data_IF_048706572253
#
_entry.id   IF_048706572253
#
_cell.length_a   1.000
_cell.length_b   1.000
_cell.length_c   1.000
_cell.angle_alpha   90.00
_cell.angle_beta   90.00
_cell.angle_gamma   90.00
#
_symmetry.space_group_name_H-M   'P 1'
#
loop_
_entity.id
_entity.type
_entity.pdbx_description
1 polymer ?
#
# COMPACT_ATOMS: atom_id res chain seq x y z
N UNK A 1 2.83 5.44 2.09
CA UNK A 1 1.68 6.16 1.72
C UNK A 1 1.51 7.01 2.46
N UNK A 2 1.43 8.57 1.56
CA UNK A 2 1.02 9.50 2.44
C UNK A 2 0.08 9.46 2.90
N UNK A 3 -0.37 10.40 4.24
CA UNK A 3 -1.79 10.19 5.34
C UNK A 3 -2.43 10.96 4.19
N UNK A 4 -4.18 10.55 5.12
CA UNK A 4 -5.13 10.71 4.05
C UNK A 4 -5.45 10.96 2.69
N UNK A 5 -4.51 9.43 2.15
CA UNK A 5 -4.92 9.22 0.85
C UNK A 5 -4.71 7.45 0.51
N UNK A 6 -5.59 7.08 -0.25
CA UNK A 6 -6.24 5.82 -0.76
C UNK A 6 -5.71 5.43 -1.92
N UNK A 7 -5.23 4.23 -2.09
CA UNK A 7 -4.31 3.59 -3.51
C UNK A 7 -5.56 3.52 -4.79
N UNK A 8 -5.40 3.97 -5.65
CA UNK A 8 -6.06 4.04 -6.67
C UNK A 8 -5.92 2.20 -7.00
N UNK A 9 -6.96 1.72 -7.25
CA UNK A 9 -6.97 0.26 -7.88
C UNK A 9 -6.27 0.29 -9.09
N UNK A 10 -4.93 -1.49 -9.07
CA UNK A 10 -4.45 -1.24 -9.86
C UNK A 10 -3.43 -0.37 -10.69
N UNK A 11 -3.54 0.86 -9.90
CA UNK A 11 -2.47 1.75 -10.65
C UNK A 11 -1.11 1.86 -9.86
N UNK A 12 -0.56 0.97 -9.56
CA UNK A 12 0.98 0.26 -8.91
C UNK A 12 1.52 -0.28 -10.28
N UNK A 13 2.50 0.31 -10.46
CA UNK A 13 3.43 -0.31 -11.60
C UNK A 13 5.04 -0.03 -10.79
N UNK A 14 5.98 -1.12 -11.74
CA UNK A 14 5.15 -2.43 -11.59
C UNK A 14 4.17 -3.29 -10.91
N UNK A 15 3.05 -4.38 -11.72
CA UNK A 15 2.55 -5.34 -10.73
C UNK A 15 2.61 -5.89 -9.58
N UNK A 16 3.67 -6.28 -9.41
CA UNK A 16 4.33 -6.84 -8.41
C UNK A 16 4.73 -6.25 -7.39
N UNK A 17 3.62 -5.02 -7.15
CA UNK A 17 4.05 -4.21 -5.99
C UNK A 17 3.61 -5.01 -4.12
N UNK A 18 4.17 -5.39 -3.46
CA UNK A 18 4.13 -5.52 -1.87
C UNK A 18 3.62 -4.73 -0.98
N UNK A 19 2.42 -4.90 -0.94
CA UNK A 19 1.74 -3.71 0.68
C UNK A 19 1.51 -4.31 2.11
N UNK A 20 1.48 -3.07 2.80
CA UNK A 20 1.49 -3.34 3.92
C UNK A 20 0.56 -2.41 4.92
N UNK A 21 -0.06 -2.91 5.95
CA UNK A 21 -0.81 -1.77 6.72
C UNK A 21 -0.27 -1.27 7.92
N UNK A 22 0.79 -1.68 8.44
CA UNK A 22 1.66 -1.08 9.18
C UNK A 22 3.09 -0.30 9.29
N UNK A 23 3.29 -0.48 7.75
CA UNK A 23 4.91 -0.14 7.02
C UNK A 23 5.81 -1.14 7.66
N UNK A 24 5.81 -2.48 8.11
CA UNK A 24 6.58 -3.69 8.43
C UNK A 24 6.70 -4.55 8.14
N UNK A 25 5.16 -4.92 7.73
CA UNK A 25 4.98 -6.66 7.46
C UNK A 25 4.02 -6.06 5.94
N UNK A 26 4.97 -6.82 4.90
CA UNK A 26 4.65 -6.56 3.53
C UNK A 26 4.02 -8.00 2.63
N UNK A 27 3.53 -7.95 2.40
CA UNK A 27 2.86 -9.08 1.71
C UNK A 27 2.18 -8.57 -0.05
N UNK A 28 1.93 -9.59 -1.04
CA UNK A 28 1.63 -9.35 -1.96
C UNK A 28 0.37 -8.65 -2.41
N UNK A 29 -0.30 -8.02 -3.42
CA UNK A 29 -1.29 -7.54 -3.44
C UNK A 29 -2.12 -8.56 -4.30
N UNK A 30 -3.75 -8.44 -3.51
CA UNK A 30 -4.61 -7.52 -2.76
C UNK A 30 -3.76 -8.19 -1.54
N UNK A 31 -4.05 -7.26 -0.34
CA UNK A 31 -3.82 -8.00 1.27
C UNK A 31 -5.33 -8.48 1.49
N UNK A 32 -5.35 -10.04 2.28
CA UNK A 32 -6.07 -10.70 3.20
C UNK A 32 -5.87 -10.59 4.26
N UNK A 33 -6.90 -10.16 4.87
CA UNK A 33 -6.85 -10.78 6.76
C UNK A 33 -7.53 -12.05 7.21
N UNK A 34 -6.88 -12.75 8.12
CA UNK A 34 -8.01 -13.87 8.87
C UNK A 34 -8.52 -12.86 9.78
N UNK A 35 -9.87 -13.11 9.60
CA UNK A 35 -11.13 -12.22 10.96
C UNK A 35 -11.75 -13.53 11.53
N UNK A 36 -11.54 -13.82 12.96
CA UNK A 36 -12.33 -14.98 14.13
C UNK A 36 -13.83 -14.13 13.79
N UNK A 37 -14.82 -15.01 13.49
CA UNK A 37 -15.92 -15.22 13.70
C UNK A 37 -16.48 -14.99 15.09
N UNK A 38 -17.56 -14.62 15.77
CA UNK A 38 -18.63 -14.99 17.00
C UNK A 38 -19.17 -16.51 17.01
N UNK A 39 -18.91 -17.37 15.92
CA UNK A 39 -18.80 -18.52 15.93
C UNK A 39 -17.77 -19.65 16.34
N UNK A 40 -16.80 -18.85 16.56
CA UNK A 40 -15.04 -19.67 16.46
C UNK A 40 -14.47 -19.87 15.45
N UNK A 41 -15.21 -19.75 14.32
CA UNK A 41 -14.35 -19.81 12.65
C UNK A 41 -13.51 -19.16 12.46
N UNK A 42 -12.94 -19.21 11.33
CA UNK A 42 -12.31 -18.07 10.88
C UNK A 42 -12.31 -17.96 9.20
N UNK A 43 -12.33 -16.67 8.86
CA UNK A 43 -12.77 -16.35 7.58
C UNK A 43 -11.25 -15.17 7.05
N UNK A 44 -11.31 -15.52 5.91
CA UNK A 44 -10.75 -14.53 5.23
C UNK A 44 -11.42 -13.59 4.19
N UNK A 45 -11.08 -12.24 4.87
CA UNK A 45 -11.24 -10.98 4.44
C UNK A 45 -10.23 -10.28 3.28
N UNK A 46 -10.87 -9.70 2.31
CA UNK A 46 -10.00 -8.32 2.14
C UNK A 46 -9.78 -7.38 2.95
N UNK A 47 -8.42 -6.90 2.69
CA UNK A 47 -8.03 -5.74 3.56
C UNK A 47 -8.18 -4.38 2.36
N UNK A 48 -9.54 -3.46 2.93
CA UNK A 48 -9.93 -2.57 2.18
C UNK A 48 -8.21 -1.38 1.89
N UNK A 49 -8.44 -0.90 0.28
CA UNK A 49 -7.13 -0.13 0.22
C UNK A 49 -6.97 0.94 1.10
N UNK A 50 -7.99 1.25 1.28
CA UNK A 50 -7.83 2.67 2.42
C UNK A 50 -6.82 2.31 3.92
N UNK A 51 -6.64 1.24 4.30
CA UNK A 51 -6.21 0.31 4.98
C UNK A 51 -4.36 0.32 5.15
N UNK A 52 -4.17 0.43 3.42
CA UNK A 52 -3.01 0.31 2.78
C UNK A 52 -2.05 1.26 3.51
N UNK A 53 -0.58 1.59 4.27
CA UNK A 53 0.15 2.39 4.82
C UNK A 53 1.63 2.40 3.66
N UNK A 54 1.91 1.52 3.58
CA UNK A 54 3.24 1.34 2.49
C UNK A 54 3.06 -0.13 1.40
N UNK A 55 3.79 0.51 0.28
CA UNK A 55 3.65 -0.63 -0.62
C UNK A 55 5.58 -0.20 -0.92
N UNK A 56 5.99 -1.60 -1.52
CA UNK A 56 7.20 -1.19 -1.99
C UNK A 56 7.28 -2.45 -3.56
N UNK A 57 8.15 -2.05 -3.82
CA UNK A 57 8.69 -3.19 -4.75
C UNK A 57 10.36 -3.60 -5.10
N UNK A 58 10.10 -5.01 -5.04
CA UNK A 58 11.60 -5.50 -5.37
C UNK A 58 11.72 -5.51 -6.90
N UNK A 59 13.07 -4.90 -6.99
CA UNK A 59 13.48 -4.23 -8.75
C UNK A 59 14.64 -5.64 -8.66
N UNK A 60 15.37 -6.18 -7.99
CA UNK A 60 16.00 -7.12 -8.05
C UNK A 60 17.89 -6.70 -8.54
N UNK A 61 18.18 -6.88 -9.03
CA UNK A 61 19.55 -6.62 -8.95
C UNK A 61 19.56 -5.72 -10.37
N UNK A 62 20.00 -4.50 -10.19
CA UNK A 62 20.22 -2.86 -11.54
C UNK A 62 21.85 -2.85 -12.24
N UNK A 63 21.94 -3.62 -13.38
CA UNK A 63 23.21 -3.32 -14.06
C UNK A 63 23.62 -1.94 -13.77
N UNK A 64 24.85 -1.91 -14.24
CA UNK A 64 25.69 -0.65 -14.80
C UNK A 64 24.62 0.46 -15.75
N UNK A 65 24.69 0.84 -15.50
CA UNK A 65 23.60 2.02 -16.75
C UNK A 65 22.26 1.49 -16.83
N UNK A 66 21.58 0.39 -16.04
CA UNK A 66 20.19 -0.08 -16.06
C UNK A 66 19.06 1.38 -15.04
N UNK A 67 18.27 1.49 -15.39
CA UNK A 67 17.26 2.21 -14.33
C UNK A 67 15.70 1.47 -15.06
N UNK A 68 15.05 1.65 -13.74
CA UNK A 68 13.77 1.09 -13.62
C UNK A 68 12.81 2.93 -12.84
N UNK A 69 11.59 2.45 -13.49
CA UNK A 69 10.53 2.92 -13.34
C UNK A 69 9.33 2.49 -12.22
N UNK A 70 9.37 3.13 -11.46
CA UNK A 70 8.35 2.79 -10.13
C UNK A 70 7.00 4.26 -10.07
N UNK A 71 6.02 3.72 -9.95
CA UNK A 71 4.46 4.48 -10.15
C UNK A 71 3.22 3.93 -9.56
N UNK A 72 2.86 4.99 -8.58
CA UNK A 72 1.47 4.39 -8.13
C UNK A 72 0.32 5.77 -8.15
N UNK A 73 -0.52 5.58 -8.43
CA UNK A 73 -1.75 6.50 -7.82
C UNK A 73 -2.05 6.62 -6.60
N UNK A 74 -2.50 7.92 -6.20
CA UNK A 74 -2.90 8.14 -4.69
C UNK A 74 -4.06 8.94 -4.87
N UNK A 75 -5.66 8.21 -4.53
CA UNK A 75 -6.51 9.76 -4.51
C UNK A 75 -6.06 10.20 -2.92
N UNK A 76 -6.57 11.87 -2.61
CA UNK A 76 -7.05 12.35 -1.59
C UNK A 76 -8.13 11.83 -0.97
N UNK A 77 -8.80 11.47 0.06
CA UNK A 77 -10.04 11.13 0.74
C UNK A 77 -9.63 12.07 2.03
N UNK A 78 -8.90 12.41 2.54
CA UNK A 78 -9.12 14.04 3.18
C UNK A 78 -8.29 15.20 2.72
N UNK A 79 -8.19 16.26 2.75
CA UNK A 79 -7.24 17.35 2.37
C UNK A 79 -6.50 17.46 3.71
N UNK A 80 -5.21 16.97 3.73
CA UNK A 80 -4.03 17.11 4.31
C UNK A 80 -4.26 18.72 5.12
N UNK A 81 -4.48 18.83 6.07
CA UNK A 81 -4.22 20.42 6.60
C UNK A 81 -3.12 20.73 5.93
N UNK A 82 -2.55 21.80 5.38
CA UNK A 82 -1.17 21.68 5.50
C UNK A 82 0.09 21.54 6.21
N UNK A 83 0.31 21.17 6.71
CA UNK A 83 1.35 21.36 7.59
C UNK A 83 2.09 22.61 7.84
N UNK A 84 1.19 23.40 9.24
CA UNK A 84 1.63 24.85 9.38
C UNK A 84 3.34 24.68 8.99
N UNK A 85 4.24 25.14 8.50
CA UNK A 85 5.17 25.66 8.09
C UNK A 85 5.54 26.39 10.12
N UNK A 86 6.59 25.79 10.41
CA UNK A 86 6.92 26.77 11.65
C UNK A 86 7.61 27.90 10.94
N UNK A 87 7.67 29.40 11.88
CA UNK A 87 8.10 30.12 11.48
C UNK A 87 9.68 30.22 12.04
#
# INVERSE_FOLDING_TARGET
>A
MPPGTTLVQASAEPTQAMASTDGTTFAPMPLTRVVKQADGSTRKEPVPLAEYRALRWDIGALPSGASTVVSLRVRIDTPVVAFAAKP
#
